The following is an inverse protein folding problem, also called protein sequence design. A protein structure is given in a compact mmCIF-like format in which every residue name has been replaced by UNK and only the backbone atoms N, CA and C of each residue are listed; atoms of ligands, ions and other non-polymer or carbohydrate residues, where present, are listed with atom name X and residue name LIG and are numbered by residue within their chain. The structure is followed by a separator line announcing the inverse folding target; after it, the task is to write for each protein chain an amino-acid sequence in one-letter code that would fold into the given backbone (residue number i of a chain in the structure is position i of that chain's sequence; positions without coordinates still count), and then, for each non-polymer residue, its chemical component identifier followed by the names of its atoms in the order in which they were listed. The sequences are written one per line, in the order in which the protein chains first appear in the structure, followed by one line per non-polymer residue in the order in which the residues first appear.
data_IF_459996808297
#
_entry.id   IF_459996808297
#
_cell.length_a   1.000
_cell.length_b   1.000
_cell.length_c   1.000
_cell.angle_alpha   90.00
_cell.angle_beta   90.00
_cell.angle_gamma   90.00
#
_symmetry.space_group_name_H-M   'P 1'
#
loop_
_entity.id
_entity.type
_entity.pdbx_description
1 polymer ?
#
# COMPACT_ATOMS: atom_id res chain seq x y z
N UNK A 1 -57.84 67.43 13.64
CA UNK A 1 -59.25 66.67 13.27
C UNK A 1 -58.41 65.58 12.50
N UNK A 2 -58.33 64.42 12.93
CA UNK A 2 -58.04 63.43 11.85
C UNK A 2 -56.89 62.89 11.98
N UNK A 3 -56.27 61.10 11.41
CA UNK A 3 -55.46 60.82 12.57
C UNK A 3 -54.32 60.02 12.16
N UNK A 4 -53.47 59.42 12.91
CA UNK A 4 -53.08 58.24 13.29
C UNK A 4 -52.54 57.51 11.87
N UNK A 5 -51.77 57.06 11.60
CA UNK A 5 -51.08 55.25 11.74
C UNK A 5 -49.62 54.68 11.88
N UNK A 6 -49.66 54.03 12.82
CA UNK A 6 -48.23 53.58 13.19
C UNK A 6 -48.31 52.23 12.56
N UNK A 7 -46.91 51.47 11.61
CA UNK A 7 -46.68 50.38 11.46
C UNK A 7 -45.86 49.96 12.02
N UNK A 8 -46.22 49.53 13.02
CA UNK A 8 -45.03 47.98 13.89
C UNK A 8 -44.43 47.05 12.46
N UNK A 9 -43.50 46.36 12.08
CA UNK A 9 -42.86 45.24 11.72
C UNK A 9 -42.41 44.65 12.62
N UNK A 10 -43.91 43.10 12.38
CA UNK A 10 -43.23 42.11 12.83
C UNK A 10 -41.88 41.42 12.34
N UNK A 11 -41.00 41.11 13.10
CA UNK A 11 -39.55 40.08 12.84
C UNK A 11 -39.88 38.60 13.19
N UNK A 12 -40.04 38.34 12.21
CA UNK A 12 -40.51 36.31 12.62
C UNK A 12 -38.95 35.54 12.72
N UNK A 13 -38.36 35.33 13.75
CA UNK A 13 -37.43 34.42 14.25
C UNK A 13 -37.91 32.80 13.56
N UNK A 14 -37.30 32.16 12.83
CA UNK A 14 -37.65 30.72 12.13
C UNK A 14 -36.19 30.38 13.01
N UNK A 15 -36.89 29.09 13.84
CA UNK A 15 -35.88 28.25 14.40
C UNK A 15 -36.02 26.74 13.78
N UNK A 16 -34.69 26.85 12.77
CA UNK A 16 -34.73 25.47 12.15
C UNK A 16 -34.05 24.38 13.23
N UNK A 17 -34.75 23.12 13.44
CA UNK A 17 -34.60 22.22 14.10
C UNK A 17 -34.24 21.39 13.15
N UNK A 18 -32.34 21.48 12.87
CA UNK A 18 -31.95 20.26 12.60
C UNK A 18 -31.81 19.20 12.80
N UNK A 19 -32.17 18.06 12.42
CA UNK A 19 -32.93 16.83 12.59
C UNK A 19 -31.12 15.99 12.27
N UNK A 20 -30.65 15.85 13.02
CA UNK A 20 -28.93 14.79 13.02
C UNK A 20 -29.63 13.56 12.37
N UNK A 21 -29.83 13.41 11.42
CA UNK A 21 -30.10 11.89 10.69
C UNK A 21 -28.49 10.96 11.42
N UNK A 22 -29.03 9.94 12.45
CA UNK A 22 -27.51 8.76 12.69
C UNK A 22 -26.84 8.27 11.27
N UNK A 23 -25.81 7.97 11.53
CA UNK A 23 -24.67 7.60 10.46
C UNK A 23 -25.44 6.06 10.67
N UNK A 24 -25.76 5.57 9.06
CA UNK A 24 -26.32 4.17 8.71
C UNK A 24 -25.43 3.34 8.79
N UNK A 25 -25.50 2.69 9.90
CA UNK A 25 -24.66 1.52 9.96
C UNK A 25 -24.34 0.65 9.13
N UNK A 26 -23.73 0.38 8.77
CA UNK A 26 -23.68 -0.52 7.26
C UNK A 26 -23.78 -2.41 7.66
N UNK A 27 -25.27 -3.18 7.84
CA UNK A 27 -25.40 -3.93 7.88
C UNK A 27 -24.52 -4.58 7.30
N UNK A 28 -23.86 -5.68 8.06
CA UNK A 28 -22.82 -6.90 7.45
C UNK A 28 -23.42 -7.55 6.39
N UNK A 29 -22.97 -7.41 5.29
CA UNK A 29 -23.08 -8.25 3.91
C UNK A 29 -23.15 -9.80 4.40
N UNK A 30 -24.26 -10.00 4.68
CA UNK A 30 -24.70 -11.65 4.42
C UNK A 30 -24.26 -12.80 3.24
N UNK A 31 -23.16 -13.15 3.27
CA UNK A 31 -22.76 -13.85 2.54
C UNK A 31 -23.91 -15.37 2.86
N UNK A 32 -24.53 -15.77 1.87
CA UNK A 32 -25.64 -16.41 1.77
C UNK A 32 -25.58 -18.14 1.50
N UNK A 33 -24.07 -18.07 1.08
CA UNK A 33 -22.95 -19.35 0.68
C UNK A 33 -22.63 -20.36 1.93
N UNK A 34 -22.62 -21.28 2.42
CA UNK A 34 -22.05 -21.67 3.57
C UNK A 34 -19.82 -21.79 3.28
N UNK A 35 -19.54 -21.89 4.22
CA UNK A 35 -17.91 -21.56 4.87
C UNK A 35 -17.64 -22.96 3.91
N UNK A 36 -16.76 -23.21 3.07
CA UNK A 36 -15.84 -24.33 2.31
C UNK A 36 -14.68 -23.88 2.78
N UNK A 37 -13.96 -25.11 3.12
CA UNK A 37 -12.53 -24.60 3.50
C UNK A 37 -11.69 -25.86 2.79
N UNK A 38 -10.49 -25.75 1.79
CA UNK A 38 -9.69 -27.02 1.32
C UNK A 38 -8.83 -27.20 2.26
N UNK A 39 -8.45 -26.08 3.37
CA UNK A 39 -8.04 -26.06 4.59
C UNK A 39 -8.06 -26.99 5.24
N UNK A 40 -7.28 -28.55 5.43
CA UNK A 40 -8.00 -29.51 6.56
C UNK A 40 -7.86 -28.72 8.14
N UNK A 41 -9.54 -28.62 8.94
CA UNK A 41 -9.68 -28.48 9.97
C UNK A 41 -9.79 -27.02 10.36
N UNK A 42 -9.83 -26.08 9.26
CA UNK A 42 -9.99 -25.04 8.90
C UNK A 42 -11.65 -24.92 9.07
N UNK A 43 -12.33 -24.54 10.64
CA UNK A 43 -13.70 -23.68 10.02
C UNK A 43 -14.14 -22.37 10.54
N UNK A 44 -15.39 -22.04 9.63
CA UNK A 44 -15.17 -20.86 9.54
C UNK A 44 -14.99 -19.74 11.26
N UNK A 45 -15.60 -20.30 11.90
CA UNK A 45 -14.96 -19.34 13.27
C UNK A 45 -13.66 -19.19 13.69
N UNK A 46 -12.90 -19.89 13.01
CA UNK A 46 -11.16 -19.44 13.14
C UNK A 46 -11.26 -18.08 12.22
N UNK A 47 -11.90 -18.03 11.30
CA UNK A 47 -11.55 -17.04 10.47
C UNK A 47 -11.62 -15.38 11.26
N UNK A 48 -12.43 -15.43 12.27
CA UNK A 48 -12.96 -14.65 13.83
C UNK A 48 -11.65 -14.05 14.35
N UNK A 49 -11.38 -13.19 14.93
CA UNK A 49 -10.59 -13.14 16.28
C UNK A 49 -10.85 -13.26 17.13
N UNK A 50 -12.61 -13.53 17.03
CA UNK A 50 -12.89 -13.31 18.67
C UNK A 50 -12.72 -15.17 19.21
N UNK A 51 -12.46 -16.10 18.15
CA UNK A 51 -12.17 -17.23 18.44
C UNK A 51 -11.35 -17.16 18.87
N UNK A 52 -9.60 -16.51 18.84
CA UNK A 52 -8.83 -16.50 19.05
C UNK A 52 -8.01 -15.20 20.21
N UNK A 53 -8.83 -14.67 20.62
CA UNK A 53 -8.73 -13.64 21.44
C UNK A 53 -10.18 -13.23 22.18
N UNK A 54 -9.83 -14.08 23.62
CA UNK A 54 -10.61 -13.94 24.85
C UNK A 54 -11.24 -12.89 25.30
N UNK A 55 -12.50 -12.93 26.34
CA UNK A 55 -12.10 -11.60 27.08
C UNK A 55 -11.24 -12.23 28.22
N UNK A 56 -10.94 -10.96 28.74
CA UNK A 56 -9.67 -10.65 29.90
C UNK A 56 -8.00 -11.05 29.16
N UNK A 57 -8.06 -10.98 27.87
CA UNK A 57 -6.60 -10.90 26.92
C UNK A 57 -6.13 -9.84 26.65
N UNK A 58 -6.76 -8.57 27.26
CA UNK A 58 -5.90 -7.31 27.45
C UNK A 58 -4.90 -6.64 28.10
N UNK A 59 -3.93 -7.88 28.16
CA UNK A 59 -2.58 -7.36 28.84
C UNK A 59 -1.70 -6.58 27.74
N UNK A 60 -1.07 -5.76 28.29
CA UNK A 60 -0.08 -5.26 27.74
C UNK A 60 1.35 -5.86 27.58
N UNK A 61 1.46 -6.14 26.29
CA UNK A 61 2.86 -6.78 26.19
C UNK A 61 3.79 -6.18 25.59
N UNK A 62 3.76 -4.61 25.36
CA UNK A 62 4.86 -3.77 25.81
C UNK A 62 3.96 -2.57 25.98
N UNK A 63 5.29 -2.01 27.34
CA UNK A 63 5.05 -0.64 27.35
C UNK A 63 5.16 -0.10 26.34
N UNK A 64 4.98 1.83 26.37
CA UNK A 64 5.42 2.49 25.25
C UNK A 64 7.00 2.78 25.37
N UNK A 65 7.85 2.66 26.74
CA UNK A 65 9.38 2.49 26.59
C UNK A 65 10.07 1.44 26.14
N UNK A 66 9.36 -0.08 26.37
CA UNK A 66 9.72 -0.79 25.74
C UNK A 66 9.35 -1.23 24.20
N UNK A 67 8.30 -0.73 23.92
CA UNK A 67 8.33 -0.47 22.50
C UNK A 67 9.47 0.57 21.45
N UNK A 68 9.91 1.65 22.24
CA UNK A 68 10.91 2.39 21.63
C UNK A 68 12.17 1.54 21.93
N UNK A 69 12.56 1.03 23.19
CA UNK A 69 13.52 0.22 23.08
C UNK A 69 13.83 -0.94 22.22
N UNK A 70 12.95 -1.42 21.83
CA UNK A 70 12.58 -2.27 20.74
C UNK A 70 12.68 -2.40 19.27
N UNK A 71 12.18 -1.39 18.89
CA UNK A 71 12.30 -0.63 17.62
C UNK A 71 13.89 0.08 17.60
N UNK A 72 14.59 0.78 18.68
CA UNK A 72 15.66 0.87 18.40
C UNK A 72 16.90 -0.19 18.04
N UNK A 73 16.34 -1.37 18.64
CA UNK A 73 17.01 -2.81 18.46
C UNK A 73 16.87 -3.13 17.10
N UNK A 74 15.56 -3.60 17.06
CA UNK A 74 15.26 -3.83 15.35
C UNK A 74 15.67 -3.10 14.23
N UNK A 75 15.98 -1.77 14.27
CA UNK A 75 16.73 -1.33 13.19
C UNK A 75 18.33 -1.09 13.06
N UNK A 76 19.13 -1.43 14.30
CA UNK A 76 19.98 -1.45 14.14
C UNK A 76 20.67 -2.81 13.77
N UNK A 77 19.64 -4.00 14.38
CA UNK A 77 19.68 -5.31 13.48
C UNK A 77 19.81 -6.09 12.39
N UNK A 78 18.15 -5.29 12.13
CA UNK A 78 17.62 -5.77 10.82
C UNK A 78 17.98 -4.90 9.79
N UNK A 79 18.92 -5.32 8.49
CA UNK A 79 19.55 -4.06 7.54
C UNK A 79 18.22 -3.86 6.42
N UNK A 80 17.65 -4.46 6.49
CA UNK A 80 16.09 -4.20 5.92
C UNK A 80 14.98 -3.15 6.35
N UNK A 81 15.51 -2.69 7.83
CA UNK A 81 14.80 -1.86 8.12
C UNK A 81 15.42 -0.16 8.03
N UNK A 82 15.03 0.87 7.05
CA UNK A 82 16.41 2.38 6.75
C UNK A 82 15.71 3.10 7.71
N UNK A 83 16.51 3.83 8.56
CA UNK A 83 16.53 4.81 9.21
C UNK A 83 16.22 6.13 8.15
N UNK A 84 15.00 6.78 7.85
CA UNK A 84 14.74 7.35 6.56
C UNK A 84 15.42 9.05 6.94
N UNK A 85 15.75 9.37 7.99
CA UNK A 85 16.53 10.77 8.77
C UNK A 85 17.79 10.22 8.64
N UNK A 86 18.45 9.19 8.41
CA UNK A 86 19.75 9.05 8.21
C UNK A 86 20.07 9.07 6.59
N UNK A 87 18.92 8.86 5.68
CA UNK A 87 19.34 8.67 4.04
C UNK A 87 19.92 10.15 3.64
N UNK A 88 20.99 10.05 3.04
CA UNK A 88 21.55 11.25 2.47
C UNK A 88 20.74 12.05 1.43
N UNK A 89 21.05 13.66 1.94
CA UNK A 89 20.41 14.32 0.53
C UNK A 89 20.89 14.08 -0.61
N UNK A 90 21.97 13.33 -1.03
CA UNK A 90 22.30 13.76 -2.70
C UNK A 90 22.97 11.78 -3.01
N UNK A 91 22.42 10.92 -3.68
CA UNK A 91 23.41 9.95 -4.17
C UNK A 91 24.21 10.24 -5.13
N UNK A 92 25.58 9.53 -5.23
CA UNK A 92 26.53 9.83 -6.59
C UNK A 92 25.73 8.91 -7.48
N UNK A 93 26.48 8.81 -8.56
CA UNK A 93 25.85 8.18 -9.77
C UNK A 93 26.22 6.27 -9.63
N UNK A 94 26.87 6.16 -8.70
CA UNK A 94 27.32 4.77 -8.47
C UNK A 94 26.44 4.36 -7.68
N UNK A 95 26.02 5.22 -6.86
CA UNK A 95 25.30 4.57 -5.73
C UNK A 95 23.81 4.57 -5.89
N UNK A 96 23.30 5.35 -6.96
CA UNK A 96 21.96 5.24 -7.55
C UNK A 96 21.72 4.18 -8.13
N UNK A 97 22.91 3.95 -9.02
CA UNK A 97 22.82 2.81 -10.19
C UNK A 97 22.40 1.57 -9.43
N UNK A 98 23.36 1.52 -8.39
CA UNK A 98 23.87 0.01 -7.86
C UNK A 98 21.99 -0.12 -7.15
N UNK A 99 21.87 0.61 -6.28
CA UNK A 99 20.54 0.67 -5.99
C UNK A 99 19.32 0.44 -7.29
N UNK A 100 19.21 0.65 -7.80
CA UNK A 100 18.27 0.27 -9.01
C UNK A 100 18.86 -1.02 -9.59
N UNK A 101 19.96 -1.36 -9.69
CA UNK A 101 20.60 -2.43 -10.34
C UNK A 101 20.50 -3.88 -8.93
N UNK A 102 19.65 -3.55 -7.71
CA UNK A 102 20.02 -4.52 -6.60
C UNK A 102 18.86 -5.15 -7.09
N UNK A 103 17.58 -4.35 -7.88
CA UNK A 103 16.29 -5.06 -8.32
C UNK A 103 15.84 -5.49 -9.49
N UNK A 104 16.41 -4.29 -10.02
CA UNK A 104 16.21 -4.30 -12.03
C UNK A 104 17.26 -5.04 -12.58
N UNK A 105 17.16 -6.59 -13.17
CA UNK A 105 18.25 -7.38 -13.79
C UNK A 105 16.97 -7.98 -14.47
N UNK A 106 18.00 -8.61 -15.47
CA UNK A 106 17.56 -9.34 -16.36
C UNK A 106 17.70 -10.80 -15.78
N UNK A 107 16.20 -11.61 -15.75
CA UNK A 107 16.13 -12.86 -15.43
C UNK A 107 16.78 -13.71 -15.76
N UNK A 108 17.56 -14.50 -15.21
CA UNK A 108 18.08 -15.68 -15.48
C UNK A 108 17.48 -16.93 -15.93
N UNK A 109 16.41 -16.52 -15.49
CA UNK A 109 15.29 -18.07 -16.22
C UNK A 109 14.02 -16.96 -17.24
N UNK A 110 14.08 -18.49 -18.16
CA UNK A 110 12.61 -17.97 -18.58
C UNK A 110 11.40 -17.42 -18.48
N UNK A 111 10.80 -16.59 -19.28
CA UNK A 111 9.71 -15.86 -18.83
C UNK A 111 8.77 -15.36 -19.79
N UNK A 112 7.80 -16.12 -19.77
CA UNK A 112 6.57 -15.90 -20.78
C UNK A 112 5.83 -14.51 -20.37
N UNK A 113 4.94 -13.89 -21.53
CA UNK A 113 4.11 -13.33 -20.89
C UNK A 113 2.48 -13.75 -20.71
N UNK A 114 1.24 -12.81 -20.07
CA UNK A 114 0.22 -13.58 -20.10
C UNK A 114 -0.33 -14.61 -20.94
N UNK A 115 0.09 -14.39 -22.28
CA UNK A 115 -0.40 -15.64 -23.41
C UNK A 115 0.30 -16.77 -23.47
N UNK A 116 1.46 -16.64 -22.73
CA UNK A 116 2.20 -17.66 -22.78
C UNK A 116 3.14 -17.66 -23.73
N UNK A 117 3.80 -16.30 -24.42
CA UNK A 117 4.49 -16.33 -25.27
C UNK A 117 5.54 -15.84 -24.71
N UNK A 118 6.80 -16.36 -25.11
CA UNK A 118 8.43 -16.32 -24.75
C UNK A 118 8.84 -15.10 -24.75
N UNK A 119 9.58 -14.53 -23.59
CA UNK A 119 9.84 -13.27 -23.45
C UNK A 119 11.53 -13.53 -24.19
N UNK A 120 11.38 -12.60 -25.30
CA UNK A 120 12.91 -12.55 -26.04
C UNK A 120 13.85 -11.82 -25.25
N UNK A 121 15.06 -11.85 -26.09
CA UNK A 121 16.64 -11.23 -26.28
C UNK A 121 15.83 -9.50 -26.23
N UNK A 122 15.30 -9.47 -27.42
CA UNK A 122 14.87 -8.19 -27.78
C UNK A 122 14.13 -7.36 -26.69
N UNK A 123 12.99 -8.12 -25.75
CA UNK A 123 12.46 -7.65 -24.93
C UNK A 123 13.16 -7.39 -23.63
N UNK A 124 13.66 -8.26 -23.13
CA UNK A 124 14.73 -8.09 -22.37
C UNK A 124 15.84 -6.66 -22.42
N UNK A 125 15.86 -6.05 -23.79
CA UNK A 125 16.52 -4.96 -24.21
C UNK A 125 15.36 -3.94 -24.12
N UNK A 126 14.51 -4.03 -24.29
CA UNK A 126 13.32 -3.07 -24.26
C UNK A 126 13.23 -2.83 -22.84
N UNK A 127 13.36 -3.45 -21.56
CA UNK A 127 13.23 -3.53 -20.26
C UNK A 127 14.39 -2.79 -19.79
N UNK A 128 15.85 -3.16 -20.01
CA UNK A 128 16.90 -2.48 -19.53
C UNK A 128 16.80 -1.17 -20.28
N UNK A 129 16.39 -0.14 -21.15
CA UNK A 129 16.64 0.56 -21.94
C UNK A 129 15.70 1.67 -21.00
N UNK A 130 14.34 1.33 -20.63
CA UNK A 130 13.33 1.83 -19.16
C UNK A 130 14.18 2.48 -18.55
N UNK A 131 14.73 1.56 -18.07
CA UNK A 131 15.70 2.28 -16.75
C UNK A 131 16.80 3.65 -16.89
N UNK A 132 16.41 3.85 -18.18
CA UNK A 132 17.63 5.41 -18.84
C UNK A 132 18.77 5.29 -17.58
N UNK A 133 19.45 4.37 -17.62
CA UNK A 133 20.63 4.38 -16.96
C UNK A 133 21.93 5.27 -17.26
N UNK A 134 21.89 5.89 -18.33
CA UNK A 134 22.20 6.89 -18.89
C UNK A 134 22.04 8.33 -18.58
N UNK A 135 21.07 8.38 -18.16
CA UNK A 135 20.79 9.50 -17.60
C UNK A 135 20.82 9.99 -16.18
N UNK A 136 21.23 9.04 -15.53
CA UNK A 136 21.60 9.25 -14.07
C UNK A 136 22.54 10.39 -14.26
N UNK A 137 22.78 11.46 -12.93
CA UNK A 137 23.53 12.31 -13.00
C UNK A 137 24.69 11.47 -12.10
N UNK A 138 25.80 12.57 -12.16
CA UNK A 138 26.90 12.30 -11.23
C UNK A 138 26.57 13.13 -9.48
N UNK A 139 25.57 13.71 -9.43
CA UNK A 139 25.03 13.88 -8.37
C UNK A 139 23.69 13.76 -8.62
N UNK A 140 22.73 13.33 -7.41
CA UNK A 140 21.01 13.31 -7.62
C UNK A 140 20.45 13.37 -6.24
N UNK A 141 19.84 14.73 -6.49
CA UNK A 141 18.90 15.05 -4.92
C UNK A 141 18.13 13.88 -4.67
N UNK A 142 18.15 14.19 -3.34
CA UNK A 142 17.08 12.91 -2.78
C UNK A 142 15.70 13.46 -2.14
N UNK A 143 14.84 13.05 -2.53
CA UNK A 143 13.60 14.40 -2.32
C UNK A 143 12.53 12.80 -1.65
N UNK A 144 12.21 13.48 -0.19
CA UNK A 144 11.01 12.60 0.33
C UNK A 144 9.39 12.28 -0.30
N UNK A 145 8.80 11.76 -0.36
CA UNK A 145 7.60 11.99 -1.47
C UNK A 145 6.50 10.55 -0.07
N UNK A 146 5.68 11.09 -0.84
CA UNK A 146 4.34 10.15 0.22
C UNK A 146 3.67 9.39 -1.23
N UNK A 147 3.10 8.17 -1.36
CA UNK A 147 2.26 7.56 -1.93
C UNK A 147 0.91 8.31 -1.92
N UNK A 148 0.19 8.55 -2.67
CA UNK A 148 -1.03 9.35 -2.61
C UNK A 148 -1.98 8.16 -3.04
N UNK A 149 -2.06 7.24 -3.84
CA UNK A 149 -2.97 6.26 -4.39
C UNK A 149 -2.11 4.97 -3.87
N UNK A 150 -2.84 3.48 -4.21
CA UNK A 150 -2.35 2.46 -3.67
C UNK A 150 -1.30 2.45 -5.54
N UNK A 151 -0.25 1.58 -5.20
CA UNK A 151 0.62 1.61 -6.53
C UNK A 151 1.52 0.21 -6.07
N UNK A 152 1.70 -0.41 -7.40
CA UNK A 152 2.61 -1.32 -7.13
C UNK A 152 4.08 -0.68 -7.72
N UNK A 153 5.24 -1.38 -6.74
CA UNK A 153 6.45 -1.28 -6.67
C UNK A 153 6.57 -2.73 -7.64
N UNK A 154 7.53 -2.00 -8.86
CA UNK A 154 7.52 -3.20 -10.11
C UNK A 154 9.27 -3.30 -10.25
N UNK A 155 9.95 -4.21 -10.46
CA UNK A 155 11.37 -4.57 -11.07
C UNK A 155 11.52 -3.71 -12.57
N UNK A 156 10.57 -3.56 -13.15
CA UNK A 156 10.92 -2.78 -14.32
C UNK A 156 9.67 -1.68 -14.67
N UNK A 157 10.73 -0.15 -15.09
CA UNK A 157 9.24 0.94 -15.16
C UNK A 157 7.72 0.40 -16.55
N UNK A 158 7.43 -0.99 -16.15
CA UNK A 158 6.68 -1.69 -17.55
C UNK A 158 5.18 -1.76 -16.38
N UNK A 159 3.99 -1.74 -16.73
CA UNK A 159 3.04 -2.56 -16.78
C UNK A 159 2.62 -3.79 -17.66
N UNK A 160 3.76 -4.91 -18.17
CA UNK A 160 3.37 -5.61 -18.75
C UNK A 160 4.07 -7.04 -17.60
N UNK A 161 3.35 -7.93 -17.64
CA UNK A 161 3.10 -8.78 -16.40
C UNK A 161 3.83 -10.34 -17.44
N UNK A 162 5.18 -10.77 -16.13
CA UNK A 162 5.79 -11.87 -16.83
C UNK A 162 5.37 -12.91 -15.49
N UNK A 163 5.56 -13.90 -16.25
CA UNK A 163 5.27 -15.37 -14.95
C UNK A 163 6.61 -16.20 -15.51
N UNK A 164 6.91 -17.27 -15.05
CA UNK A 164 7.71 -18.46 -14.96
C UNK A 164 7.28 -19.59 -15.70
N UNK A 165 8.30 -19.78 -16.98
CA UNK A 165 7.71 -20.99 -18.29
C UNK A 165 7.07 -21.82 -18.36
N UNK A 166 7.27 -22.56 -16.65
CA UNK A 166 6.28 -23.68 -16.27
C UNK A 166 5.51 -23.20 -15.46
N UNK A 167 4.83 -22.06 -15.29
CA UNK A 167 3.35 -21.55 -14.62
C UNK A 167 2.43 -22.16 -15.13
N UNK A 168 1.72 -22.65 -14.38
CA UNK A 168 0.25 -23.84 -14.65
C UNK A 168 -0.94 -22.45 -14.42
N UNK A 169 -0.56 -21.50 -13.63
CA UNK A 169 -1.42 -20.22 -13.08
C UNK A 169 -0.71 -19.33 -13.63
N UNK A 170 -1.11 -18.14 -13.23
CA UNK A 170 -1.05 -16.52 -13.28
C UNK A 170 -1.10 -16.06 -11.83
N UNK A 171 -0.97 -16.86 -11.16
CA UNK A 171 -1.15 -16.17 -9.14
C UNK A 171 0.12 -14.95 -9.26
N UNK A 172 1.48 -15.97 -9.44
CA UNK A 172 2.69 -15.09 -9.31
C UNK A 172 3.28 -14.75 -10.21
N UNK A 173 2.81 -12.95 -10.54
CA UNK A 173 3.82 -12.02 -11.94
C UNK A 173 5.18 -12.01 -10.90
N UNK A 174 6.13 -11.45 -12.10
CA UNK A 174 7.21 -11.96 -12.07
C UNK A 174 8.04 -10.85 -11.85
N UNK A 175 7.37 -9.23 -12.43
CA UNK A 175 7.94 -8.38 -11.87
C UNK A 175 7.68 -7.46 -10.65
N UNK A 176 6.07 -8.33 -10.30
CA UNK A 176 5.81 -7.68 -9.09
C UNK A 176 6.62 -7.40 -7.34
N UNK A 177 6.92 -6.53 -7.04
CA UNK A 177 7.84 -6.78 -6.03
C UNK A 177 6.71 -6.39 -4.58
N UNK A 178 6.44 -5.22 -4.81
CA UNK A 178 5.65 -4.78 -3.14
C UNK A 178 4.41 -3.84 -3.52
N UNK A 179 4.15 -3.58 -2.63
CA UNK A 179 2.37 -2.36 -2.54
C UNK A 179 3.22 -1.36 -2.17
N UNK A 180 2.73 -0.14 -2.40
CA UNK A 180 2.94 1.35 -1.86
C UNK A 180 0.91 1.52 -1.58
N UNK A 181 0.98 2.06 0.17
CA UNK A 181 -0.33 2.03 0.03
C UNK A 181 -0.46 3.97 0.29
N UNK A 182 -1.40 4.43 0.22
CA UNK A 182 -1.43 5.47 0.82
C UNK A 182 -0.94 6.13 2.24
N UNK A 183 -0.09 6.99 2.14
CA UNK A 183 0.67 7.65 3.66
C UNK A 183 1.90 6.85 3.99
#
# INVERSE_FOLDING_TARGET
MKPFLHTCAFMVLLTGCATHTPPLTPEPTKFQDPFVSDVVGVQEKHLSPDYWIKPGMDTTILSPSEITIFNQKNTIADPTLYDVKAIPDTLSRDELVTKIRSISRISKYERIYEDGTPVTKADWARYESMLNLASVRKENPVHFALAIKRTAMRTYPTHDLLFSAGAQDRDIERFQESALFPG
#
